data_IF_917169645751
#
_entry.id   IF_917169645751
#
_cell.length_a   1.000
_cell.length_b   1.000
_cell.length_c   1.000
_cell.angle_alpha   90.00
_cell.angle_beta   90.00
_cell.angle_gamma   90.00
#
_symmetry.space_group_name_H-M   'P 1'
#
loop_
_entity.id
_entity.type
_entity.pdbx_description
1 polymer ?
#
# COMPACT_ATOMS: atom_id res chain seq x y z
N UNK A 1 2.24 16.84 1.24
CA UNK A 1 2.46 16.74 2.80
C UNK A 1 2.53 17.38 3.75
N UNK A 2 2.60 17.51 4.64
CA UNK A 2 2.65 18.22 6.07
C UNK A 2 4.31 17.96 6.62
N UNK A 3 4.78 16.96 6.27
CA UNK A 3 5.99 16.04 6.92
C UNK A 3 6.94 17.03 6.56
N UNK A 4 8.12 17.23 7.91
CA UNK A 4 9.35 18.10 7.51
C UNK A 4 10.26 17.41 7.98
N UNK A 5 11.55 17.95 8.25
CA UNK A 5 13.06 16.95 8.32
C UNK A 5 12.81 17.01 9.14
N UNK A 6 12.34 17.86 10.89
CA UNK A 6 12.39 17.99 11.70
C UNK A 6 11.38 16.74 12.37
N UNK A 7 10.53 16.73 11.90
CA UNK A 7 9.28 15.47 12.32
C UNK A 7 10.37 13.79 12.14
N UNK A 8 11.27 14.10 11.30
CA UNK A 8 11.79 12.41 10.84
C UNK A 8 12.91 12.33 11.31
N UNK A 9 14.03 13.36 12.20
CA UNK A 9 15.56 13.78 11.78
C UNK A 9 16.16 12.48 12.91
N UNK A 10 14.59 12.22 13.96
CA UNK A 10 15.49 11.33 14.75
C UNK A 10 15.16 10.17 15.04
N UNK A 11 14.19 9.76 13.58
CA UNK A 11 13.60 8.42 13.24
C UNK A 11 14.53 7.75 13.00
N UNK A 12 14.61 6.40 12.73
CA UNK A 12 15.85 5.24 12.61
C UNK A 12 15.88 5.61 10.64
N UNK A 13 16.61 5.13 10.04
CA UNK A 13 16.74 5.14 8.53
C UNK A 13 16.68 3.50 8.06
N UNK A 14 15.89 3.72 7.22
CA UNK A 14 15.47 2.46 6.31
C UNK A 14 16.41 0.88 6.86
N UNK A 15 17.74 1.32 6.69
CA UNK A 15 17.86 0.30 6.69
C UNK A 15 17.95 -0.55 8.10
N UNK A 16 18.03 0.05 9.07
CA UNK A 16 17.79 -0.27 10.54
C UNK A 16 16.13 -0.67 10.32
N UNK A 17 15.37 -0.32 9.67
CA UNK A 17 13.74 -0.95 9.82
C UNK A 17 13.61 -1.39 8.99
N UNK A 18 14.04 -2.14 8.00
CA UNK A 18 13.87 -2.84 6.89
C UNK A 18 13.84 -4.60 7.40
N UNK A 19 14.97 -4.80 7.97
CA UNK A 19 14.92 -5.94 8.85
C UNK A 19 13.95 -6.40 9.68
N UNK A 20 13.43 -5.43 10.35
CA UNK A 20 12.45 -5.77 11.03
C UNK A 20 11.33 -5.61 10.46
N UNK A 21 11.13 -5.33 9.47
CA UNK A 21 9.64 -5.90 8.62
C UNK A 21 9.44 -6.42 7.74
N UNK A 22 10.48 -6.98 7.00
CA UNK A 22 10.69 -7.99 5.90
C UNK A 22 10.27 -9.29 6.32
N UNK A 23 10.18 -9.54 7.10
CA UNK A 23 9.66 -11.12 7.73
C UNK A 23 7.97 -11.01 7.20
N UNK A 24 7.61 -9.73 7.10
CA UNK A 24 6.01 -10.04 7.22
C UNK A 24 5.97 -9.86 5.51
N UNK A 25 6.47 -9.74 5.17
CA UNK A 25 5.90 -9.78 3.07
C UNK A 25 6.35 -11.33 2.69
N UNK A 26 7.28 -12.06 3.66
CA UNK A 26 7.47 -13.74 3.31
C UNK A 26 6.20 -14.50 3.51
N UNK A 27 6.09 -15.84 2.91
CA UNK A 27 5.21 -16.26 2.38
C UNK A 27 4.00 -15.71 1.79
N UNK A 28 3.78 -14.37 1.77
CA UNK A 28 2.52 -13.81 1.70
C UNK A 28 1.83 -14.01 -0.14
N UNK A 29 0.80 -13.79 -0.35
CA UNK A 29 0.29 -14.26 -2.20
C UNK A 29 0.73 -12.55 -2.49
N UNK A 30 0.39 -11.60 -1.82
CA UNK A 30 0.82 -10.32 -2.48
C UNK A 30 0.86 -9.45 -1.38
N UNK A 31 1.55 -8.30 -1.70
CA UNK A 31 1.40 -6.88 -0.79
C UNK A 31 0.39 -6.48 -1.36
N UNK A 32 -0.74 -5.61 -0.45
CA UNK A 32 -1.08 -4.82 -1.14
C UNK A 32 -0.87 -3.41 -0.68
N UNK A 33 -1.18 -2.33 -1.85
CA UNK A 33 -1.12 -0.67 -2.36
C UNK A 33 -2.08 -0.28 -2.48
N UNK A 34 -2.17 1.17 -2.29
CA UNK A 34 -3.03 1.77 -2.65
C UNK A 34 -2.16 2.55 -4.06
N UNK A 35 -2.10 2.33 -5.03
CA UNK A 35 -1.00 2.72 -6.38
C UNK A 35 0.46 2.40 -6.19
N UNK A 36 0.33 0.97 -5.92
CA UNK A 36 0.84 -0.11 -5.84
C UNK A 36 2.36 0.44 -6.20
N UNK A 37 2.44 0.77 -7.72
CA UNK A 37 3.52 0.81 -8.53
C UNK A 37 5.01 2.11 -8.17
N UNK A 38 3.89 3.15 -7.37
CA UNK A 38 4.58 3.82 -6.72
C UNK A 38 5.64 2.89 -5.34
N UNK A 39 4.55 2.81 -4.67
CA UNK A 39 4.57 1.86 -3.21
C UNK A 39 6.32 0.94 -3.85
N UNK A 40 5.97 -0.04 -4.73
CA UNK A 40 6.58 -0.69 -5.22
C UNK A 40 8.46 0.14 -5.50
N UNK A 41 8.20 1.32 -6.11
CA UNK A 41 9.52 2.42 -7.01
C UNK A 41 9.81 2.84 -5.81
N UNK A 42 9.46 2.89 -4.33
CA UNK A 42 10.13 3.53 -3.55
C UNK A 42 10.95 2.43 -2.40
N UNK A 43 9.96 1.70 -2.60
CA UNK A 43 10.63 0.78 -1.92
C UNK A 43 11.88 -0.14 -2.31
N UNK A 44 11.95 -0.17 -3.71
CA UNK A 44 13.15 -0.54 -4.47
C UNK A 44 14.41 0.49 -4.78
N UNK A 45 13.82 1.56 -4.81
CA UNK A 45 14.90 2.70 -4.26
C UNK A 45 15.56 2.89 -3.07
N UNK A 46 14.61 2.59 -2.27
CA UNK A 46 15.25 2.28 -0.72
C UNK A 46 16.51 1.03 -0.36
N UNK A 47 15.68 -0.01 -0.81
CA UNK A 47 16.89 -1.07 -0.79
C UNK A 47 18.11 -1.13 -1.98
N UNK A 48 17.85 -0.14 -2.90
CA UNK A 48 19.14 -0.33 -3.86
C UNK A 48 19.89 0.65 -2.83
N UNK A 49 19.38 2.11 -2.51
CA UNK A 49 20.03 3.11 -1.68
C UNK A 49 21.23 2.25 -0.10
N UNK A 50 20.46 1.32 0.05
CA UNK A 50 20.77 0.35 1.24
C UNK A 50 21.75 -0.98 0.76
N UNK A 51 21.96 -0.89 -0.29
CA UNK A 51 22.88 -2.25 -0.38
C UNK A 51 22.05 -3.80 -0.32
N UNK A 52 20.90 -3.28 -0.13
CA UNK A 52 19.86 -4.45 0.41
C UNK A 52 19.48 -5.21 -1.13
N UNK A 53 19.30 -6.46 -1.56
CA UNK A 53 18.57 -7.17 -2.47
C UNK A 53 17.23 -6.59 -2.85
N UNK A 54 17.35 -6.32 -4.54
CA UNK A 54 15.45 -5.59 -4.33
C UNK A 54 14.40 -6.88 -4.11
N UNK A 55 13.11 -6.45 -3.62
CA UNK A 55 12.01 -7.04 -3.42
C UNK A 55 11.62 -8.14 -3.83
N UNK A 56 11.20 -9.55 -4.18
CA UNK A 56 10.50 -9.85 -5.22
C UNK A 56 9.49 -9.88 -4.85
N UNK A 57 8.40 -9.31 -3.95
CA UNK A 57 6.98 -9.78 -3.69
C UNK A 57 6.46 -8.93 -4.68
N UNK A 58 5.27 -9.74 -4.74
CA UNK A 58 4.25 -9.26 -5.86
C UNK A 58 3.35 -8.35 -5.33
N UNK A 59 2.57 -7.20 -5.83
CA UNK A 59 1.89 -5.75 -5.33
C UNK A 59 0.59 -6.13 -6.31
N UNK A 60 -0.64 -6.00 -5.54
CA UNK A 60 -2.09 -5.92 -5.92
C UNK A 60 -1.98 -3.99 -5.40
N UNK A 61 -2.85 -3.93 -6.71
CA UNK A 61 -2.94 -1.92 -6.65
C UNK A 61 -4.36 -1.85 -6.26
N UNK A 62 -4.69 -1.54 -4.99
CA UNK A 62 -6.27 -1.14 -4.83
C UNK A 62 -7.00 -0.49 -5.48
N UNK A 63 -6.08 0.74 -6.02
CA UNK A 63 -6.90 1.55 -7.40
C UNK A 63 -7.46 0.99 -8.27
N UNK A 64 -6.33 -0.05 -8.70
CA UNK A 64 -6.89 -0.76 -10.11
C UNK A 64 -7.95 -1.66 -9.93
N UNK A 65 -8.02 -2.24 -8.48
CA UNK A 65 -9.02 -2.76 -7.94
C UNK A 65 -10.44 -2.26 -7.69
N UNK A 66 -10.47 -0.84 -6.97
CA UNK A 66 -11.48 0.04 -6.74
C UNK A 66 -12.25 0.64 -7.97
N UNK A 67 -11.07 0.72 -8.81
CA UNK A 67 -11.87 1.27 -10.44
C UNK A 67 -12.99 0.05 -11.18
N UNK A 68 -12.36 -1.35 -10.78
CA UNK A 68 -13.32 -2.65 -11.27
C UNK A 68 -14.51 -2.36 -10.63
N UNK A 69 -14.17 -2.78 -9.37
CA UNK A 69 -15.83 -3.10 -8.43
C UNK A 69 -16.60 -1.70 -8.24
N UNK A 70 -15.89 -0.61 -8.07
CA UNK A 70 -16.77 0.54 -7.96
C UNK A 70 -16.24 1.71 -9.24
N UNK A 71 -17.10 1.69 -10.19
CA UNK A 71 -16.36 2.62 -11.17
C UNK A 71 -17.13 4.01 -11.43
N UNK A 72 -18.61 3.75 -10.52
CA UNK A 72 -19.09 4.74 -10.29
C UNK A 72 -18.33 6.22 -9.69
N UNK A 73 -17.92 6.06 -9.01
CA UNK A 73 -17.14 6.99 -7.77
C UNK A 73 -16.36 8.22 -9.14
N UNK A 74 -16.37 8.93 -7.79
CA UNK A 74 -15.93 10.53 -8.56
C UNK A 74 -14.20 10.59 -9.13
N UNK A 75 -13.51 9.48 -7.60
CA UNK A 75 -12.39 9.31 -8.23
C UNK A 75 -11.94 7.74 -7.44
N UNK A 76 -10.82 7.58 -7.13
CA UNK A 76 -10.19 6.26 -6.63
C UNK A 76 -8.85 6.68 -6.01
N UNK A 77 -9.02 8.09 -5.06
CA UNK A 77 -8.35 8.07 -3.78
C UNK A 77 -8.40 7.63 -3.03
N UNK A 78 -7.83 7.01 -2.18
CA UNK A 78 -7.69 6.78 -0.91
C UNK A 78 -9.36 7.00 0.18
N UNK A 79 -9.41 8.35 0.59
CA UNK A 79 -10.10 9.14 0.94
C UNK A 79 -11.47 8.65 0.35
N UNK A 80 -11.82 9.04 -1.00
CA UNK A 80 -12.97 8.24 -1.90
C UNK A 80 -13.77 7.49 -1.64
N UNK A 81 -12.47 6.31 -1.67
CA UNK A 81 -13.16 4.74 -2.05
C UNK A 81 -13.23 4.33 -0.34
N UNK A 82 -12.59 4.84 0.96
CA UNK A 82 -12.84 5.10 2.08
C UNK A 82 -14.22 5.33 2.74
N UNK A 83 -14.30 6.65 1.92
CA UNK A 83 -15.68 7.03 2.33
C UNK A 83 -17.14 6.42 1.85
N UNK A 84 -16.77 6.00 0.97
CA UNK A 84 -17.72 5.07 0.00
C UNK A 84 -17.83 3.60 0.90
N UNK A 85 -17.02 3.16 1.28
CA UNK A 85 -16.99 1.98 2.27
C UNK A 85 -17.53 2.54 3.62
N UNK A 86 -16.96 3.63 4.52
CA UNK A 86 -17.82 3.99 5.64
C UNK A 86 -16.49 3.71 6.51
N UNK A 87 -15.20 3.79 5.91
CA UNK A 87 -13.63 3.84 6.97
C UNK A 87 -13.19 5.08 6.87
N UNK A 88 -13.43 4.92 8.24
CA UNK A 88 -12.59 6.60 8.79
C UNK A 88 -10.90 6.53 8.67
N UNK A 89 -10.26 7.63 8.16
CA UNK A 89 -9.23 8.21 7.94
C UNK A 89 -8.39 9.13 8.88
N UNK A 90 -7.64 8.63 9.41
CA UNK A 90 -6.82 9.80 10.13
C UNK A 90 -6.11 10.66 9.40
N UNK A 91 -5.73 11.95 9.63
CA UNK A 91 -5.20 12.48 8.24
C UNK A 91 -3.37 12.71 8.94
N UNK A 92 -3.02 12.08 7.89
CA UNK A 92 -0.91 12.08 7.68
C UNK A 92 -1.01 10.51 8.57
N UNK A 93 -1.98 9.93 9.04
CA UNK A 93 -1.57 8.90 9.60
C UNK A 93 -1.59 7.58 8.62
N UNK A 94 -0.04 6.94 8.58
CA UNK A 94 0.25 5.29 7.76
C UNK A 94 -0.14 4.13 8.18
N UNK A 95 -0.28 4.38 9.62
CA UNK A 95 -0.92 3.20 10.00
C UNK A 95 -2.57 3.29 9.04
N UNK A 96 -3.12 4.13 9.68
CA UNK A 96 -4.57 4.48 9.03
C UNK A 96 -5.04 4.28 7.72
N UNK A 97 -3.82 4.88 6.77
CA UNK A 97 -3.51 4.69 5.28
C UNK A 97 -3.52 3.30 5.10
N UNK A 98 -2.80 2.11 5.95
CA UNK A 98 -2.73 1.16 5.62
C UNK A 98 -3.31 0.05 5.82
N UNK A 99 -4.17 0.30 7.00
CA UNK A 99 -5.78 -0.21 7.63
C UNK A 99 -6.40 -0.09 6.51
N UNK A 100 -6.82 1.10 5.93
CA UNK A 100 -7.56 1.92 4.47
C UNK A 100 -7.81 0.59 3.42
N UNK A 101 -6.11 0.91 3.07
CA UNK A 101 -5.78 -0.15 2.01
C UNK A 101 -6.35 -1.48 1.81
N UNK A 102 -6.21 -2.26 3.40
CA UNK A 102 -6.22 -3.61 3.33
C UNK A 102 -7.94 -3.96 3.27
N UNK A 103 -8.44 -2.91 4.15
CA UNK A 103 -10.02 -2.99 4.37
C UNK A 103 -10.41 -3.02 2.91
N UNK A 104 -9.61 -2.43 1.95
CA UNK A 104 -10.71 -1.84 0.71
C UNK A 104 -9.98 -2.87 -0.50
N UNK A 105 -8.87 -3.40 0.06
CA UNK A 105 -8.79 -4.94 -0.83
C UNK A 105 -9.17 -5.58 -0.36
N UNK A 106 -9.53 -6.11 1.18
CA UNK A 106 -10.81 -6.99 1.52
C UNK A 106 -11.95 -7.25 1.11
N UNK A 107 -12.73 -5.82 0.60
CA UNK A 107 -13.96 -5.81 0.39
C UNK A 107 -14.18 -5.83 -1.23
N UNK A 108 -12.49 -5.44 -1.76
CA UNK A 108 -13.17 -5.37 -3.21
C UNK A 108 -12.66 -6.72 -3.85
N UNK A 109 -12.13 -7.53 -3.12
CA UNK A 109 -11.59 -9.08 -3.51
C UNK A 109 -12.84 -9.84 -3.19
N UNK A 110 -13.60 -9.41 -2.25
CA UNK A 110 -14.61 -10.07 -1.91
C UNK A 110 -15.73 -10.38 -3.00
N UNK A 111 -15.93 -9.13 -3.23
CA UNK A 111 -16.38 -8.63 -4.53
C UNK A 111 -16.34 -8.99 -6.08
N UNK A 112 -14.82 -8.94 -5.90
CA UNK A 112 -14.38 -9.61 -7.22
C UNK A 112 -12.94 -10.55 -7.01
N UNK A 113 -13.38 -12.00 -6.58
CA UNK A 113 -12.16 -12.56 -6.21
C UNK A 113 -11.71 -12.76 -7.46
N UNK A 114 -11.80 -12.92 -8.44
CA UNK A 114 -10.34 -13.29 -9.72
C UNK A 114 -9.50 -12.32 -9.55
N UNK A 115 -9.73 -11.09 -9.40
CA UNK A 115 -9.26 -9.86 -9.59
C UNK A 115 -7.93 -9.80 -9.44
N UNK A 116 -7.44 -10.51 -8.09
CA UNK A 116 -6.28 -10.93 -7.79
C UNK A 116 -5.29 -11.86 -8.66
N UNK A 117 -6.18 -12.92 -8.72
CA UNK A 117 -5.42 -13.82 -10.09
C UNK A 117 -4.77 -13.22 -11.48
N UNK A 118 -5.23 -11.79 -11.96
CA UNK A 118 -5.36 -11.91 -13.05
C UNK A 118 -4.13 -10.16 -12.81
N UNK A 119 -4.38 -10.08 -11.64
CA UNK A 119 -3.63 -8.31 -11.91
C UNK A 119 -2.41 -8.31 -10.36
N UNK A 120 -1.69 -9.61 -9.68
CA UNK A 120 -1.31 -9.15 -8.97
C UNK A 120 0.41 -9.07 -9.96
N UNK A 121 1.34 -8.62 -9.51
CA UNK A 121 2.80 -7.94 -10.38
C UNK A 121 3.65 -7.84 -9.60
#
# INVERSE_FOLDING_TARGET
HNIRWKDVENEPVFADVWPQFSPLFKGVDFVAAHNASFDRSVLSACLTAAGMPVADERFLCTVKLARKVWPGLVNHKLNTVSGHLGITLQHHHAGSDAEACARIAIEGLRLEPQFAALNVR
#
